data_IF_951760034103
#
_entry.id   IF_951760034103
#
_cell.length_a   1.000
_cell.length_b   1.000
_cell.length_c   1.000
_cell.angle_alpha   90.00
_cell.angle_beta   90.00
_cell.angle_gamma   90.00
#
_symmetry.space_group_name_H-M   'P 1'
#
loop_
_entity.id
_entity.type
_entity.pdbx_description
1 polymer ?
#
# COMPACT_ATOMS: atom_id res chain seq x y z
N UNK A 1 44.20 52.63 12.13
CA UNK A 1 44.32 51.30 11.49
C UNK A 1 43.58 49.99 11.93
N UNK A 2 42.12 50.02 12.21
CA UNK A 2 42.18 48.86 12.82
C UNK A 2 40.58 48.35 12.10
N UNK A 3 40.68 47.70 10.74
CA UNK A 3 39.50 47.72 10.04
C UNK A 3 38.81 47.15 10.69
N UNK A 4 37.45 47.37 10.94
CA UNK A 4 36.23 46.22 11.23
C UNK A 4 35.69 45.29 10.08
N UNK A 5 36.18 44.12 9.87
CA UNK A 5 35.46 43.06 8.89
C UNK A 5 34.23 42.74 9.57
N UNK A 6 33.23 43.72 9.10
CA UNK A 6 31.65 42.80 9.12
C UNK A 6 31.16 41.91 8.66
N UNK A 7 31.39 40.86 8.68
CA UNK A 7 30.71 39.28 8.21
C UNK A 7 29.21 39.39 8.09
N UNK A 8 29.03 39.42 6.68
CA UNK A 8 27.35 39.66 6.07
C UNK A 8 27.31 38.04 6.17
N UNK A 9 26.67 37.64 7.12
CA UNK A 9 25.61 36.58 7.03
C UNK A 9 25.11 36.30 6.40
N UNK A 10 24.85 36.32 5.42
CA UNK A 10 23.75 35.50 4.12
C UNK A 10 23.13 34.59 4.57
N UNK A 11 21.77 34.91 5.30
CA UNK A 11 21.20 33.70 5.83
C UNK A 11 20.09 33.88 4.76
N UNK A 12 20.43 32.36 3.99
CA UNK A 12 19.74 31.78 3.04
C UNK A 12 18.92 30.90 4.36
N UNK A 13 17.73 31.40 4.14
CA UNK A 13 16.70 30.62 4.20
C UNK A 13 16.18 29.66 2.94
N UNK A 14 16.38 28.70 3.54
CA UNK A 14 15.80 27.82 2.48
C UNK A 14 14.40 27.20 3.23
N UNK A 15 13.62 28.53 2.65
CA UNK A 15 12.03 27.75 3.01
C UNK A 15 12.18 26.45 2.08
N UNK A 16 11.77 25.54 2.90
CA UNK A 16 11.57 24.39 2.40
C UNK A 16 10.07 24.37 2.33
N UNK A 17 9.13 25.31 1.45
CA UNK A 17 7.73 24.68 0.75
C UNK A 17 7.73 23.56 0.98
N UNK A 18 7.14 22.84 2.22
CA UNK A 18 6.59 21.63 1.80
C UNK A 18 5.59 21.90 0.20
N UNK A 19 6.06 21.55 -0.95
CA UNK A 19 5.41 21.16 -1.63
C UNK A 19 3.85 20.61 -1.83
N UNK A 20 2.82 21.31 -2.29
CA UNK A 20 1.61 21.13 -2.08
C UNK A 20 1.29 20.21 -2.75
N UNK A 21 0.55 18.85 -2.93
CA UNK A 21 -0.18 18.16 -3.55
C UNK A 21 -1.07 19.04 -4.91
N UNK A 22 -0.50 18.62 -6.48
CA UNK A 22 -1.06 19.15 -6.97
C UNK A 22 -2.46 18.96 -7.36
N UNK A 23 -2.84 17.97 -6.74
CA UNK A 23 -4.70 17.47 -6.54
C UNK A 23 -5.34 18.33 -6.00
N UNK A 24 -5.11 18.98 -4.68
CA UNK A 24 -5.20 19.54 -3.25
C UNK A 24 -6.00 20.92 -4.03
N UNK A 25 -6.88 21.29 -3.44
CA UNK A 25 -7.35 22.90 -3.43
C UNK A 25 -7.49 23.81 -1.97
N UNK A 26 -7.41 24.93 -2.32
CA UNK A 26 -7.76 25.58 -0.48
C UNK A 26 -9.44 25.43 -0.45
N UNK A 27 -9.79 25.34 0.55
CA UNK A 27 -11.16 24.38 1.15
C UNK A 27 -11.97 25.38 0.82
N UNK A 28 -11.89 26.89 0.76
CA UNK A 28 -12.69 27.75 0.52
C UNK A 28 -13.31 27.62 -0.92
N UNK A 29 -12.21 27.26 -1.61
CA UNK A 29 -12.37 26.47 -3.47
C UNK A 29 -13.06 25.36 -3.67
N UNK A 30 -13.37 24.42 -2.78
CA UNK A 30 -13.59 22.94 -2.70
C UNK A 30 -15.22 23.19 -2.97
N UNK A 31 -15.77 21.81 -3.86
CA UNK A 31 -16.92 21.93 -4.41
C UNK A 31 -17.09 20.48 -3.97
N UNK A 32 -18.19 20.68 -3.21
CA UNK A 32 -18.70 19.19 -2.64
C UNK A 32 -19.74 18.94 -2.57
N UNK A 33 -20.44 17.90 -3.42
CA UNK A 33 -22.34 17.84 -3.83
C UNK A 33 -22.93 16.91 -2.86
N UNK A 34 -21.84 16.18 -2.30
CA UNK A 34 -22.18 15.22 -0.67
C UNK A 34 -22.82 16.25 0.67
N UNK A 35 -23.47 15.87 1.18
CA UNK A 35 -24.39 16.23 2.57
C UNK A 35 -24.20 15.61 3.78
N UNK A 36 -24.07 16.07 5.11
CA UNK A 36 -23.91 15.75 6.46
C UNK A 36 -22.49 15.31 6.91
N UNK A 37 -22.50 14.80 7.85
CA UNK A 37 -21.01 14.78 8.40
C UNK A 37 -20.31 14.11 8.10
N UNK A 38 -20.22 13.42 6.63
CA UNK A 38 -19.06 12.78 5.96
C UNK A 38 -18.95 13.70 4.65
N UNK A 39 -19.46 14.26 4.35
CA UNK A 39 -19.46 15.06 3.13
C UNK A 39 -17.80 15.33 2.74
N UNK A 40 -17.30 15.47 3.61
CA UNK A 40 -16.01 15.51 3.29
C UNK A 40 -15.04 14.50 2.94
N UNK A 41 -15.39 13.23 2.89
CA UNK A 41 -14.97 12.23 2.33
C UNK A 41 -15.12 11.13 1.31
N UNK A 42 -14.79 10.75 0.29
CA UNK A 42 -15.07 10.02 -0.55
C UNK A 42 -15.37 8.28 0.25
N UNK A 43 -16.80 8.49 0.07
CA UNK A 43 -17.40 6.86 0.65
C UNK A 43 -16.64 5.58 -0.19
N UNK A 44 -16.03 5.21 -1.08
CA UNK A 44 -15.56 4.13 -1.40
C UNK A 44 -14.30 3.92 -0.57
N UNK A 45 -13.59 4.86 -0.40
CA UNK A 45 -11.97 4.83 0.01
C UNK A 45 -11.74 6.10 1.39
N UNK A 46 -12.65 6.79 2.13
CA UNK A 46 -12.19 7.60 3.35
C UNK A 46 -11.71 8.56 2.73
N UNK A 47 -11.23 8.77 1.95
CA UNK A 47 -9.85 9.73 1.20
C UNK A 47 -10.75 11.45 1.25
N UNK A 48 -10.24 12.84 1.65
CA UNK A 48 -10.52 13.82 1.74
C UNK A 48 -10.79 14.59 0.54
N UNK A 49 -12.00 14.67 -0.23
CA UNK A 49 -12.30 15.24 -1.37
C UNK A 49 -11.82 16.65 -1.63
N UNK A 50 -11.69 17.17 -0.37
CA UNK A 50 -10.65 18.27 -0.79
C UNK A 50 -9.27 18.70 -0.80
N UNK A 51 -8.67 17.27 -0.54
CA UNK A 51 -7.45 16.84 -0.81
C UNK A 51 -7.42 16.65 -2.13
N UNK A 52 -8.13 15.81 -2.82
CA UNK A 52 -7.88 15.41 -3.96
C UNK A 52 -8.75 15.36 -4.82
N UNK A 53 -9.41 17.11 -4.96
CA UNK A 53 -10.68 17.85 -5.73
C UNK A 53 -10.24 17.73 -7.26
N UNK A 54 -8.89 17.83 -7.61
CA UNK A 54 -9.08 18.07 -9.00
C UNK A 54 -8.74 16.88 -9.71
N UNK A 55 -9.51 15.68 -9.04
CA UNK A 55 -9.31 14.32 -9.44
C UNK A 55 -10.59 13.74 -9.23
N UNK A 56 -11.41 14.61 -8.92
CA UNK A 56 -12.96 13.76 -8.13
C UNK A 56 -13.83 14.14 -9.54
N UNK A 57 -14.47 12.99 -9.68
CA UNK A 57 -15.86 12.65 -10.11
C UNK A 57 -16.85 12.59 -9.18
N UNK A 58 -18.20 12.59 -9.92
CA UNK A 58 -19.47 12.75 -8.98
C UNK A 58 -20.67 11.96 -9.90
N UNK A 59 -21.20 11.18 -9.48
CA UNK A 59 -21.86 10.46 -10.16
C UNK A 59 -22.98 9.99 -9.22
N UNK A 60 -24.45 10.22 -9.73
CA UNK A 60 -25.42 10.83 -8.61
C UNK A 60 -25.61 11.45 -7.52
N UNK A 61 -25.52 10.96 -6.15
CA UNK A 61 -25.40 11.66 -5.11
C UNK A 61 -24.57 11.14 -4.25
N UNK A 62 -23.07 10.97 -4.96
CA UNK A 62 -22.01 10.52 -4.00
C UNK A 62 -20.69 11.00 -5.12
N UNK A 63 -19.63 11.75 -4.20
CA UNK A 63 -18.57 12.53 -5.40
C UNK A 63 -17.71 11.61 -4.14
N UNK A 64 -16.44 11.39 -5.68
CA UNK A 64 -15.71 10.34 -5.60
C UNK A 64 -14.05 11.11 -5.36
N UNK A 65 -13.10 10.58 -4.85
CA UNK A 65 -11.87 11.32 -5.11
C UNK A 65 -11.09 10.85 -6.69
N UNK A 66 -11.51 10.39 -7.03
CA UNK A 66 -10.53 9.89 -8.43
C UNK A 66 -11.82 8.94 -9.67
N UNK A 67 -11.02 9.05 -10.62
CA UNK A 67 -11.96 7.83 -11.49
C UNK A 67 -11.96 6.36 -11.36
N UNK A 68 -10.85 6.45 -10.22
CA UNK A 68 -10.52 4.79 -10.04
C UNK A 68 -12.11 4.45 -9.00
N UNK A 69 -12.44 5.41 -8.02
CA UNK A 69 -13.42 5.25 -6.84
C UNK A 69 -14.92 5.61 -7.88
N UNK A 70 -15.34 5.79 -8.87
CA UNK A 70 -16.25 5.86 -9.92
C UNK A 70 -16.52 4.87 -10.90
N UNK A 71 -15.08 3.98 -11.27
CA UNK A 71 -15.18 2.39 -11.87
C UNK A 71 -15.80 1.57 -10.73
N UNK A 72 -15.32 1.78 -9.43
CA UNK A 72 -15.75 1.07 -8.56
C UNK A 72 -17.02 0.68 -7.86
N UNK A 73 -17.53 1.84 -7.79
CA UNK A 73 -18.94 2.21 -7.76
C UNK A 73 -20.16 1.83 -8.71
N UNK A 74 -19.40 2.33 -10.16
CA UNK A 74 -20.15 1.93 -11.11
C UNK A 74 -20.16 0.68 -11.54
N UNK A 75 -18.81 -0.43 -10.81
CA UNK A 75 -18.82 -1.60 -11.41
C UNK A 75 -18.52 -1.96 -12.80
N UNK A 76 -17.58 -1.07 -13.45
CA UNK A 76 -17.42 -0.72 -14.81
C UNK A 76 -18.50 -0.77 -15.85
N UNK A 77 -19.64 -0.22 -15.31
CA UNK A 77 -20.71 0.54 -16.13
C UNK A 77 -20.52 1.26 -16.69
N UNK A 78 -20.33 2.22 -17.41
CA UNK A 78 -20.39 3.63 -17.98
C UNK A 78 -21.40 4.86 -17.82
N UNK A 79 -21.15 5.32 -16.88
CA UNK A 79 -21.83 6.14 -16.29
C UNK A 79 -21.98 7.91 -17.18
N UNK A 80 -22.78 7.75 -17.99
CA UNK A 80 -23.30 8.98 -19.20
C UNK A 80 -23.73 9.87 -18.38
N UNK A 81 -23.96 10.08 -17.29
CA UNK A 81 -24.33 11.21 -16.53
C UNK A 81 -23.38 11.68 -15.10
N UNK A 82 -22.15 11.23 -15.39
CA UNK A 82 -20.89 11.34 -14.26
C UNK A 82 -20.74 13.00 -14.70
N UNK A 83 -20.52 13.54 -13.37
CA UNK A 83 -19.41 14.83 -13.36
C UNK A 83 -18.32 14.72 -12.58
N UNK A 84 -17.13 15.61 -13.42
CA UNK A 84 -15.77 15.67 -13.40
C UNK A 84 -15.78 17.02 -12.84
N UNK A 85 -14.49 17.20 -12.20
CA UNK A 85 -14.22 18.58 -11.45
C UNK A 85 -13.26 18.90 -13.05
N UNK A 86 -12.99 20.22 -12.85
CA UNK A 86 -12.28 21.03 -14.16
C UNK A 86 -11.07 21.13 -13.46
N UNK A 87 -9.87 20.60 -14.02
CA UNK A 87 -8.70 20.90 -13.01
C UNK A 87 -8.46 22.35 -12.99
N UNK A 88 -8.94 23.53 -13.76
CA UNK A 88 -7.98 24.72 -13.85
C UNK A 88 -9.46 25.05 -13.11
N UNK A 89 -10.65 25.57 -13.09
CA UNK A 89 -11.99 25.89 -12.71
C UNK A 89 -12.38 25.63 -11.53
N UNK A 90 -11.81 24.37 -11.12
CA UNK A 90 -12.68 23.74 -9.80
C UNK A 90 -14.08 23.44 -9.84
N UNK A 91 -14.79 23.72 -10.90
CA UNK A 91 -16.42 23.21 -11.26
C UNK A 91 -16.68 21.97 -11.36
N UNK A 92 -17.49 21.52 -10.92
CA UNK A 92 -17.89 20.14 -11.80
C UNK A 92 -18.62 20.87 -13.10
N UNK A 93 -18.08 19.76 -14.30
CA UNK A 93 -18.66 19.82 -15.63
C UNK A 93 -19.40 18.40 -15.84
N UNK A 94 -20.14 17.86 -16.71
CA UNK A 94 -20.61 17.19 -17.26
C UNK A 94 -19.09 16.38 -17.84
N UNK A 95 -19.03 15.34 -17.25
CA UNK A 95 -18.03 14.26 -17.66
C UNK A 95 -17.52 13.75 -19.52
N UNK A 96 -19.21 13.78 -20.03
CA UNK A 96 -19.02 13.07 -21.33
C UNK A 96 -18.70 14.03 -22.39
N UNK A 97 -18.69 15.66 -22.07
CA UNK A 97 -17.89 16.50 -22.84
C UNK A 97 -16.66 17.20 -22.49
N UNK A 98 -16.01 17.05 -21.41
CA UNK A 98 -14.57 17.01 -20.86
C UNK A 98 -13.26 16.21 -21.94
N UNK A 99 -12.62 17.08 -22.11
CA UNK A 99 -11.49 16.43 -22.02
C UNK A 99 -10.11 15.83 -20.73
N UNK A 100 -10.15 15.02 -21.10
CA UNK A 100 -8.85 14.17 -20.30
C UNK A 100 -7.61 14.37 -20.57
N UNK A 101 -6.64 14.84 -19.85
CA UNK A 101 -5.15 14.28 -20.00
C UNK A 101 -5.29 13.00 -18.83
N UNK A 102 -4.29 12.09 -19.69
CA UNK A 102 -4.32 10.52 -19.38
C UNK A 102 -2.54 10.48 -19.41
N UNK A 103 -2.09 9.83 -18.35
CA UNK A 103 -1.01 9.22 -18.24
C UNK A 103 0.48 10.84 -18.00
N UNK A 104 0.19 11.51 -17.02
CA UNK A 104 0.67 13.01 -17.36
C UNK A 104 1.43 12.88 -16.29
N UNK A 105 2.68 13.40 -15.83
CA UNK A 105 3.68 13.65 -14.91
C UNK A 105 3.16 13.65 -13.61
N UNK A 106 1.95 14.61 -13.59
CA UNK A 106 1.09 14.94 -12.60
C UNK A 106 0.70 13.31 -11.98
N UNK A 107 1.05 12.84 -10.42
CA UNK A 107 0.32 11.87 -10.09
C UNK A 107 -1.18 11.61 -10.31
N UNK A 108 -1.82 10.07 -10.39
CA UNK A 108 -3.32 9.98 -10.55
C UNK A 108 -3.21 10.05 -8.65
N UNK A 109 -4.90 9.94 -8.46
CA UNK A 109 -5.41 9.49 -6.93
C UNK A 109 -5.98 8.39 -7.30
N UNK A 110 -5.36 7.59 -6.45
CA UNK A 110 -5.54 5.92 -6.71
C UNK A 110 -5.42 5.54 -7.80
N UNK A 111 -4.21 6.14 -8.66
CA UNK A 111 -4.11 5.52 -9.84
C UNK A 111 -2.80 5.31 -10.33
N UNK A 112 -2.44 4.40 -11.45
CA UNK A 112 -1.15 4.51 -11.61
C UNK A 112 -1.14 5.44 -12.88
N UNK A 113 -2.22 5.41 -13.76
CA UNK A 113 -2.22 6.62 -14.56
C UNK A 113 -2.96 7.73 -14.61
N UNK A 114 -2.51 8.40 -14.34
CA UNK A 114 -2.98 10.02 -13.70
C UNK A 114 -4.30 10.35 -14.75
N UNK A 115 -5.13 10.92 -14.21
CA UNK A 115 -6.50 11.48 -15.20
C UNK A 115 -6.91 12.65 -14.91
N UNK A 116 -6.93 13.51 -15.22
CA UNK A 116 -7.42 15.31 -15.29
C UNK A 116 -8.03 15.85 -16.79
N UNK A 117 -9.34 16.31 -16.12
CA UNK A 117 -10.15 16.71 -17.08
C UNK A 117 -10.60 17.83 -17.12
N UNK A 118 -10.58 18.31 -18.18
CA UNK A 118 -10.93 19.93 -18.63
C UNK A 118 -12.05 20.57 -19.41
N UNK A 119 -12.60 21.69 -19.03
CA UNK A 119 -13.67 21.69 -20.08
C UNK A 119 -13.58 22.43 -21.33
N UNK A 120 -12.36 22.61 -21.58
CA UNK A 120 -11.69 23.35 -22.86
C UNK A 120 -10.31 22.80 -23.55
N UNK A 121 -10.49 21.85 -24.52
CA UNK A 121 -9.50 21.38 -25.13
C UNK A 121 -8.42 22.28 -25.11
N UNK A 122 -8.12 23.76 -25.38
CA UNK A 122 -7.13 24.37 -25.14
C UNK A 122 -6.28 24.20 -23.68
N UNK A 123 -7.05 24.36 -22.65
CA UNK A 123 -6.61 24.17 -21.38
C UNK A 123 -5.80 22.53 -21.16
N UNK A 124 -6.64 21.71 -21.56
CA UNK A 124 -5.83 20.37 -21.67
C UNK A 124 -4.49 20.35 -22.86
N UNK A 125 -5.01 21.07 -23.47
CA UNK A 125 -3.25 21.27 -24.89
C UNK A 125 -2.49 21.75 -23.84
N UNK A 126 -2.55 22.69 -23.06
CA UNK A 126 -1.63 23.69 -22.20
C UNK A 126 -1.22 22.90 -21.14
N UNK A 127 -2.15 22.01 -20.41
CA UNK A 127 -1.26 20.99 -19.45
C UNK A 127 -0.77 19.96 -20.01
N UNK A 128 -0.95 19.77 -21.20
CA UNK A 128 -0.57 18.30 -21.75
C UNK A 128 1.20 19.27 -22.06
N UNK A 129 0.85 19.92 -22.36
CA UNK A 129 2.24 20.73 -23.04
C UNK A 129 3.40 20.60 -21.58
N UNK A 130 2.82 20.98 -20.59
CA UNK A 130 4.02 21.55 -19.88
C UNK A 130 4.13 20.29 -18.62
N UNK A 131 2.72 19.06 -19.37
CA UNK A 131 2.81 17.59 -17.98
C UNK A 131 3.61 16.44 -18.82
N UNK A 132 3.19 15.95 -20.09
CA UNK A 132 2.86 15.75 -20.73
C UNK A 132 1.64 14.33 -20.52
N UNK A 133 1.51 13.14 -20.91
CA UNK A 133 0.24 12.65 -21.61
C UNK A 133 -0.20 12.80 -22.88
N UNK A 134 -1.20 12.33 -22.62
CA UNK A 134 -2.08 12.06 -24.08
C UNK A 134 -3.72 12.71 -23.44
N UNK A 135 -3.92 13.27 -24.53
CA UNK A 135 -5.55 14.18 -24.63
C UNK A 135 -6.78 13.14 -25.30
N UNK A 136 -7.47 12.71 -24.37
CA UNK A 136 -8.60 11.79 -25.00
C UNK A 136 -10.33 12.66 -24.20
N UNK A 137 -11.06 11.56 -24.77
CA UNK A 137 -12.92 12.16 -24.24
C UNK A 137 -13.14 10.95 -22.92
N UNK A 138 -13.98 11.32 -22.45
CA UNK A 138 -14.23 10.54 -21.24
C UNK A 138 -14.44 8.81 -21.72
N UNK A 139 -14.58 8.35 -22.31
CA UNK A 139 -15.67 7.07 -22.77
C UNK A 139 -14.03 6.41 -22.78
N UNK A 140 -13.01 6.67 -23.43
CA UNK A 140 -11.75 6.27 -23.74
C UNK A 140 -10.90 6.69 -21.68
N UNK A 141 -10.91 7.54 -21.14
CA UNK A 141 -10.74 7.64 -19.66
C UNK A 141 -10.97 6.75 -18.77
N UNK A 142 -12.74 6.60 -18.92
CA UNK A 142 -12.99 5.37 -18.21
C UNK A 142 -12.92 4.36 -18.58
N UNK A 143 -12.89 3.55 -19.92
CA UNK A 143 -12.45 2.57 -20.43
C UNK A 143 -10.97 2.30 -19.63
N UNK A 144 -9.94 3.17 -20.12
CA UNK A 144 -8.69 3.20 -19.41
C UNK A 144 -8.47 2.94 -18.08
N UNK A 145 -9.26 3.72 -16.92
CA UNK A 145 -9.32 3.39 -15.96
C UNK A 145 -10.15 2.09 -15.13
N UNK A 146 -10.98 1.48 -16.12
CA UNK A 146 -11.39 0.18 -15.82
C UNK A 146 -10.62 -0.84 -16.67
N UNK A 147 -9.64 -0.84 -17.38
CA UNK A 147 -8.58 -1.67 -17.92
C UNK A 147 -7.47 -2.07 -16.19
N UNK A 148 -7.25 -0.56 -16.41
CA UNK A 148 -6.31 -0.34 -14.97
C UNK A 148 -7.02 -0.79 -13.54
N UNK A 149 -8.00 -0.97 -13.19
CA UNK A 149 -8.39 -0.90 -11.70
C UNK A 149 -8.15 -1.88 -11.14
N UNK A 150 -7.60 -3.10 -11.99
CA UNK A 150 -7.17 -4.69 -11.23
C UNK A 150 -5.86 -4.52 -10.98
N UNK A 151 -4.86 -3.90 -11.16
CA UNK A 151 -3.47 -3.18 -11.37
C UNK A 151 -3.65 -2.31 -10.04
N UNK A 152 -4.56 -1.38 -10.48
CA UNK A 152 -4.09 -0.30 -9.23
C UNK A 152 -4.97 -0.56 -7.58
N UNK A 153 -6.07 -1.98 -8.02
CA UNK A 153 -6.37 -2.59 -6.75
C UNK A 153 -5.13 -3.16 -6.00
N UNK A 154 -4.56 -3.92 -6.95
CA UNK A 154 -3.75 -4.74 -6.17
C UNK A 154 -2.05 -3.63 -5.34
N UNK A 155 -2.13 -2.94 -6.37
CA UNK A 155 -1.06 -1.54 -5.62
C UNK A 155 -1.60 -1.20 -4.40
N UNK A 156 -2.76 -0.60 -4.52
CA UNK A 156 -3.46 -0.23 -3.22
C UNK A 156 -3.27 -0.87 -1.97
N UNK A 157 -3.77 -2.38 -2.38
CA UNK A 157 -3.80 -3.26 -1.40
C UNK A 157 -2.50 -4.01 -0.98
N UNK A 158 -0.99 -4.25 -1.73
CA UNK A 158 -0.08 -4.09 -1.35
C UNK A 158 0.64 -2.75 -0.78
N UNK A 159 0.33 -1.35 -1.19
CA UNK A 159 0.72 -0.31 -0.49
C UNK A 159 0.14 -0.24 1.16
N UNK A 160 -1.40 -0.62 1.38
CA UNK A 160 -1.90 -0.90 2.73
C UNK A 160 -2.06 -1.91 3.40
N UNK A 161 -1.38 -3.14 3.06
CA UNK A 161 -0.79 -4.37 3.84
C UNK A 161 1.22 -4.01 4.48
N UNK A 162 1.61 -3.57 3.35
CA UNK A 162 3.17 -3.19 4.16
C UNK A 162 3.18 -1.50 4.64
N UNK A 163 2.55 -0.53 5.23
CA UNK A 163 2.64 0.69 5.43
C UNK A 163 1.45 1.34 6.05
N UNK A 164 0.00 0.77 5.56
CA UNK A 164 -1.22 1.35 6.42
C UNK A 164 -1.56 0.68 7.46
N UNK A 165 -1.81 -1.01 7.74
CA UNK A 165 -2.47 -1.57 8.22
C UNK A 165 -1.74 -1.59 9.43
N UNK A 166 -0.54 -2.47 9.81
CA UNK A 166 -0.14 -2.32 10.85
C UNK A 166 0.10 -1.23 12.06
N UNK A 167 -0.09 -0.09 11.03
CA UNK A 167 -0.07 1.24 11.73
C UNK A 167 -1.74 1.83 12.21
N UNK A 168 -2.29 1.10 11.11
CA UNK A 168 -3.62 1.46 11.83
C UNK A 168 -3.68 0.59 12.50
N UNK A 169 -3.45 -0.64 13.24
CA UNK A 169 -3.95 -1.88 13.80
C UNK A 169 -3.70 -0.66 15.31
N UNK A 170 -2.27 -0.62 15.54
CA UNK A 170 -1.19 0.02 16.43
C UNK A 170 -2.10 1.24 16.70
N UNK A 171 -2.80 1.77 15.73
CA UNK A 171 -3.23 3.41 16.42
C UNK A 171 -4.49 3.28 16.96
N UNK A 172 -4.65 2.22 16.61
CA UNK A 172 -6.43 2.08 17.00
C UNK A 172 -6.55 1.42 18.56
N UNK A 173 -5.69 0.21 18.70
CA UNK A 173 -5.41 -0.87 19.81
C UNK A 173 -5.24 0.43 21.12
N UNK A 174 -4.07 1.46 20.24
CA UNK A 174 -3.57 2.68 21.47
C UNK A 174 -4.78 3.69 21.72
N UNK A 175 -5.40 4.01 20.87
CA UNK A 175 -5.94 5.34 21.38
C UNK A 175 -7.22 5.29 20.75
N UNK A 176 -8.21 4.33 20.43
CA UNK A 176 -9.62 3.99 19.58
C UNK A 176 -10.26 3.36 21.05
N UNK A 177 -11.65 3.52 21.62
CA UNK A 177 -13.06 2.82 21.80
C UNK A 177 -13.68 1.92 20.70
N UNK A 178 -13.43 0.54 20.97
CA UNK A 178 -14.52 -0.03 20.16
C UNK A 178 -15.22 -0.16 19.12
N UNK A 179 -14.85 -0.35 17.81
CA UNK A 179 -15.87 0.05 17.10
C UNK A 179 -16.36 -0.89 15.91
N UNK A 180 -17.25 -1.50 15.45
CA UNK A 180 -17.63 -2.29 14.99
C UNK A 180 -17.68 -1.21 13.50
N UNK A 181 -16.85 -2.34 12.41
CA UNK A 181 -16.38 -1.09 11.04
C UNK A 181 -18.08 -1.78 10.62
N UNK A 182 -18.53 -2.80 11.03
CA UNK A 182 -19.72 -3.76 10.35
C UNK A 182 -20.77 -3.08 10.30
N UNK A 183 -20.91 -2.10 11.06
CA UNK A 183 -22.26 -1.44 11.08
C UNK A 183 -22.36 0.17 10.65
N UNK A 184 -21.40 0.23 9.68
CA UNK A 184 -21.35 1.63 8.78
C UNK A 184 -21.65 1.18 6.88
N UNK A 185 -22.62 2.12 6.83
CA UNK A 185 -22.46 1.89 5.42
C UNK A 185 -21.92 1.98 4.20
N UNK A 186 -20.94 2.80 4.88
CA UNK A 186 -19.25 3.06 4.21
C UNK A 186 -18.57 3.59 4.79
N UNK A 187 -17.10 3.89 4.47
CA UNK A 187 -15.82 3.69 5.32
C UNK A 187 -15.54 5.90 5.33
N UNK A 188 -16.28 6.22 4.85
CA UNK A 188 -16.55 7.21 5.05
C UNK A 188 -17.31 7.62 6.47
N UNK A 189 -18.40 7.01 6.79
CA UNK A 189 -19.40 7.29 8.07
C UNK A 189 -18.07 6.63 9.02
N UNK A 190 -17.99 5.16 9.12
CA UNK A 190 -17.04 4.85 9.66
C UNK A 190 -15.59 5.83 10.11
N UNK A 191 -14.96 6.78 9.27
CA UNK A 191 -14.42 7.46 9.81
C UNK A 191 -14.82 8.49 10.51
N UNK A 192 -15.77 9.13 10.07
CA UNK A 192 -16.39 10.33 11.17
C UNK A 192 -16.90 9.36 12.69
N UNK A 193 -16.95 8.55 12.54
CA UNK A 193 -17.66 7.67 13.98
C UNK A 193 -16.27 7.82 14.82
N UNK A 194 -15.21 7.44 14.04
CA UNK A 194 -13.37 7.31 14.18
C UNK A 194 -13.27 8.53 15.09
N UNK A 195 -13.30 9.87 14.15
CA UNK A 195 -13.35 11.33 15.13
C UNK A 195 -13.92 11.60 16.52
N UNK A 196 -15.19 10.64 16.96
CA UNK A 196 -15.79 10.94 18.14
C UNK A 196 -15.36 9.56 19.01
N UNK A 197 -14.49 8.65 18.53
CA UNK A 197 -14.27 7.16 19.69
C UNK A 197 -12.61 7.01 19.36
N UNK A 198 -11.98 8.16 18.59
CA UNK A 198 -10.40 8.03 18.67
C UNK A 198 -9.85 9.58 19.64
N UNK A 199 -8.73 8.78 20.26
CA UNK A 199 -7.79 10.58 20.04
C UNK A 199 -6.91 10.20 19.26
N UNK A 200 -7.04 10.67 18.30
CA UNK A 200 -5.86 10.94 17.04
C UNK A 200 -5.29 12.53 16.27
N UNK A 201 -4.35 12.21 16.28
CA UNK A 201 -3.55 13.66 16.11
C UNK A 201 -4.12 14.49 14.69
N UNK A 202 -4.17 13.69 13.07
CA UNK A 202 -4.02 14.14 11.78
C UNK A 202 -5.47 12.99 11.55
N UNK A 203 -5.34 13.86 10.37
CA UNK A 203 -6.48 13.28 8.97
C UNK A 203 -5.71 12.01 8.87
N UNK A 204 -4.57 11.98 8.57
CA UNK A 204 -3.98 10.65 8.07
C UNK A 204 -3.87 9.37 9.23
N UNK A 205 -3.48 9.81 10.34
CA UNK A 205 -4.38 8.72 11.67
C UNK A 205 -5.65 8.29 11.39
N UNK A 206 -6.94 9.37 11.46
CA UNK A 206 -7.97 8.34 11.11
C UNK A 206 -8.09 7.53 9.73
N UNK A 207 -7.46 8.38 8.76
CA UNK A 207 -7.39 7.13 7.61
C UNK A 207 -6.86 5.83 7.79
N UNK A 208 -5.75 6.10 7.86
CA UNK A 208 -5.00 4.95 8.68
C UNK A 208 -6.21 3.39 9.18
N UNK A 209 -6.57 4.29 10.63
CA UNK A 209 -7.51 3.88 11.15
C UNK A 209 -8.78 2.96 10.27
N UNK A 210 -9.19 3.98 9.70
CA UNK A 210 -10.72 3.54 8.61
C UNK A 210 -10.18 2.14 8.07
N UNK A 211 -8.92 2.31 7.14
CA UNK A 211 -8.76 1.62 5.86
C UNK A 211 -8.50 0.50 6.85
N UNK A 212 -7.47 0.24 8.15
CA UNK A 212 -7.88 -0.63 8.31
C UNK A 212 -8.89 -1.58 9.00
N UNK A 213 -9.68 -1.11 10.01
CA UNK A 213 -11.39 -1.71 10.71
C UNK A 213 -12.19 -1.81 9.40
N UNK A 214 -11.78 -1.16 7.94
CA UNK A 214 -12.90 -1.56 6.75
C UNK A 214 -12.73 -2.56 6.15
N UNK A 215 -11.29 -2.44 5.57
CA UNK A 215 -11.02 -3.98 5.34
C UNK A 215 -10.74 -5.04 5.68
N UNK A 216 -10.74 -5.17 7.39
CA UNK A 216 -10.45 -6.36 8.09
C UNK A 216 -12.12 -6.40 8.49
N UNK A 217 -13.19 -6.14 8.84
CA UNK A 217 -14.61 -6.30 8.98
C UNK A 217 -14.69 -7.40 8.57
N UNK A 218 -15.35 -8.17 10.09
CA UNK A 218 -16.14 -9.52 9.76
C UNK A 218 -17.24 -9.43 8.19
N UNK A 219 -17.02 -9.98 7.57
CA UNK A 219 -18.27 -10.23 6.40
C UNK A 219 -17.57 -9.66 4.67
N UNK A 220 -16.17 -8.90 4.88
CA UNK A 220 -15.32 -9.60 3.85
C UNK A 220 -14.44 -10.95 3.53
N UNK A 221 -15.18 -11.77 3.27
CA UNK A 221 -14.24 -13.03 3.36
C UNK A 221 -12.88 -12.93 3.25
N UNK A 222 -11.91 -13.15 4.48
CA UNK A 222 -10.39 -12.97 3.84
C UNK A 222 -10.50 -14.63 3.66
N UNK A 223 -9.83 -14.60 2.40
CA UNK A 223 -9.34 -16.26 2.41
C UNK A 223 -8.15 -16.69 2.87
N UNK A 224 -8.19 -17.70 3.78
CA UNK A 224 -7.21 -17.50 5.15
C UNK A 224 -6.49 -16.73 6.39
N UNK A 225 -6.90 -17.04 7.38
CA UNK A 225 -6.18 -16.38 8.52
C UNK A 225 -4.42 -15.99 8.63
N UNK A 226 -4.45 -14.69 8.23
CA UNK A 226 -2.26 -14.28 8.13
C UNK A 226 -2.52 -13.87 9.30
N UNK A 227 -1.83 -15.78 9.55
CA UNK A 227 -0.64 -15.72 10.74
C UNK A 227 0.37 -15.55 11.07
N UNK A 228 1.51 -15.07 11.31
CA UNK A 228 2.93 -15.15 11.49
C UNK A 228 3.33 -16.22 12.64
N UNK A 229 4.20 -16.85 12.62
CA UNK A 229 5.10 -17.52 13.38
C UNK A 229 4.98 -17.10 14.68
N UNK A 230 4.37 -17.93 15.73
CA UNK A 230 4.54 -17.72 17.26
C UNK A 230 5.87 -18.56 17.62
N UNK A 231 7.01 -18.00 18.08
CA UNK A 231 7.83 -18.98 18.89
C UNK A 231 7.73 -18.53 20.16
N UNK A 232 7.89 -20.08 20.71
CA UNK A 232 7.92 -19.90 22.44
C UNK A 232 9.39 -19.10 22.67
N UNK A 233 9.79 -18.61 23.53
CA UNK A 233 10.63 -17.93 24.32
C UNK A 233 11.63 -18.43 24.17
N UNK A 234 11.70 -19.93 24.91
CA UNK A 234 12.63 -20.95 24.90
C UNK A 234 12.89 -21.56 23.75
N UNK A 235 12.27 -21.95 22.73
CA UNK A 235 12.44 -22.60 21.53
C UNK A 235 13.85 -22.70 20.87
N UNK A 236 14.68 -23.20 20.45
CA UNK A 236 16.28 -23.78 20.20
C UNK A 236 16.22 -24.15 19.32
N UNK A 237 17.04 -23.14 17.99
CA UNK A 237 17.53 -24.28 16.62
C UNK A 237 17.82 -25.42 16.83
N UNK A 238 17.34 -26.65 16.37
CA UNK A 238 17.78 -27.95 16.49
C UNK A 238 19.20 -28.09 15.44
N UNK A 239 19.31 -26.93 14.73
CA UNK A 239 20.87 -27.12 14.06
C UNK A 239 22.34 -26.39 14.54
N UNK A 240 21.57 -25.40 14.79
CA UNK A 240 22.69 -24.11 15.70
C UNK A 240 23.05 -24.01 17.06
N UNK A 241 21.63 -24.25 17.93
CA UNK A 241 21.31 -24.13 19.19
C UNK A 241 20.85 -22.44 19.64
N UNK A 242 20.50 -21.55 18.61
CA UNK A 242 20.05 -20.40 18.61
C UNK A 242 18.51 -20.28 19.34
N UNK A 243 18.33 -19.29 20.15
CA UNK A 243 17.37 -19.00 20.69
C UNK A 243 16.13 -18.70 19.65
N UNK A 244 15.52 -18.90 19.33
CA UNK A 244 14.48 -18.55 17.84
C UNK A 244 13.65 -17.16 17.95
N UNK A 245 13.54 -17.02 18.90
CA UNK A 245 12.50 -15.77 19.32
C UNK A 245 13.16 -14.90 19.25
N UNK A 246 14.53 -14.42 19.27
CA UNK A 246 15.30 -13.52 19.16
C UNK A 246 14.82 -13.11 17.62
N UNK A 247 14.94 -14.04 16.42
CA UNK A 247 14.96 -13.78 15.47
C UNK A 247 13.62 -13.65 14.16
N UNK A 248 13.04 -13.34 14.89
CA UNK A 248 11.32 -13.08 14.43
C UNK A 248 11.25 -13.24 12.79
N UNK A 249 12.16 -12.25 12.33
CA UNK A 249 12.48 -12.06 10.71
C UNK A 249 12.62 -13.12 9.94
N UNK A 250 13.64 -13.94 10.61
CA UNK A 250 14.02 -15.20 9.97
C UNK A 250 13.45 -16.83 9.97
N UNK A 251 12.42 -16.28 10.82
CA UNK A 251 11.95 -18.12 11.46
C UNK A 251 11.44 -18.70 10.29
N UNK A 252 11.88 -20.10 10.25
CA UNK A 252 11.09 -21.11 9.51
C UNK A 252 10.67 -21.80 10.80
N UNK A 253 9.63 -22.78 10.42
CA UNK A 253 8.98 -23.79 11.68
C UNK A 253 8.47 -25.28 10.63
N UNK A 254 8.99 -26.25 11.42
CA UNK A 254 8.40 -27.67 10.65
C UNK A 254 7.13 -27.89 11.56
N UNK A 255 5.72 -28.07 11.22
CA UNK A 255 5.01 -28.85 12.01
C UNK A 255 5.52 -30.52 12.05
N UNK A 256 5.30 -30.72 13.34
CA UNK A 256 5.37 -31.98 13.96
C UNK A 256 4.25 -32.89 14.47
N UNK A 257 3.83 -33.94 14.71
CA UNK A 257 2.73 -34.53 15.06
C UNK A 257 3.36 -34.50 16.80
N UNK A 258 4.20 -34.31 17.05
CA UNK A 258 4.69 -34.22 18.69
C UNK A 258 4.99 -33.23 18.81
N UNK A 259 6.00 -32.40 18.35
CA UNK A 259 5.95 -30.88 18.64
C UNK A 259 6.70 -30.02 17.47
N UNK A 260 5.93 -28.42 17.31
CA UNK A 260 6.86 -28.11 16.29
C UNK A 260 8.44 -27.99 16.63
N UNK A 261 8.77 -27.78 15.38
CA UNK A 261 10.55 -27.47 15.43
C UNK A 261 10.81 -26.27 14.55
N UNK A 262 11.19 -25.33 15.68
CA UNK A 262 11.43 -23.94 14.94
C UNK A 262 13.04 -23.73 14.34
N UNK A 263 13.18 -22.42 13.90
CA UNK A 263 14.55 -22.38 12.88
C UNK A 263 14.79 -20.76 13.23
N UNK A 264 16.47 -20.97 13.45
CA UNK A 264 16.36 -19.54 13.48
C UNK A 264 16.53 -18.63 11.66
N UNK A 265 17.01 -19.17 10.81
CA UNK A 265 17.12 -19.21 9.51
C UNK A 265 16.22 -20.09 8.28
N UNK A 266 16.06 -19.84 7.46
CA UNK A 266 15.35 -20.70 6.60
C UNK A 266 16.45 -22.33 5.97
N UNK A 267 18.33 -21.43 5.87
CA UNK A 267 19.52 -22.20 6.02
C UNK A 267 19.33 -23.22 6.60
N UNK A 268 19.30 -23.28 7.99
CA UNK A 268 19.11 -24.23 8.83
C UNK A 268 18.02 -25.13 8.84
N UNK A 269 16.46 -24.68 8.87
CA UNK A 269 15.80 -25.89 8.46
C UNK A 269 16.07 -26.79 7.19
N UNK A 270 16.51 -26.13 6.14
CA UNK A 270 16.95 -26.62 4.74
C UNK A 270 18.05 -27.79 5.19
N UNK A 271 18.93 -27.71 5.88
CA UNK A 271 20.00 -28.29 6.75
C UNK A 271 19.38 -29.59 7.32
N UNK A 272 18.00 -29.25 8.29
CA UNK A 272 17.81 -30.26 8.73
C UNK A 272 16.74 -31.27 7.63
N UNK A 273 16.33 -30.67 7.07
CA UNK A 273 15.60 -31.46 6.11
C UNK A 273 16.33 -32.22 5.54
N UNK A 274 17.26 -32.19 4.58
CA UNK A 274 18.54 -33.10 4.38
C UNK A 274 19.06 -34.00 5.13
N UNK A 275 19.09 -33.32 6.08
CA UNK A 275 19.84 -34.69 7.00
C UNK A 275 18.37 -35.69 7.22
N UNK A 276 17.81 -35.44 7.35
CA UNK A 276 16.82 -36.46 7.85
C UNK A 276 16.15 -37.24 6.50
N UNK A 277 16.63 -37.10 5.65
CA UNK A 277 16.30 -37.48 4.35
C UNK A 277 14.67 -38.46 4.26
N UNK A 278 13.64 -37.13 5.15
CA UNK A 278 12.44 -37.42 4.73
C UNK A 278 11.80 -36.30 3.90
N UNK A 279 10.04 -36.50 3.50
CA UNK A 279 9.48 -35.52 3.20
C UNK A 279 8.42 -35.51 4.69
N UNK A 280 8.63 -33.30 4.34
CA UNK A 280 8.06 -32.48 5.58
C UNK A 280 6.86 -32.01 4.92
N UNK A 281 5.85 -32.30 5.34
CA UNK A 281 4.40 -31.52 4.15
C UNK A 281 3.95 -30.24 5.32
N UNK A 282 4.35 -30.02 6.52
CA UNK A 282 3.66 -28.71 6.98
C UNK A 282 4.84 -27.81 7.53
N UNK A 283 5.89 -27.52 6.18
CA UNK A 283 6.57 -26.74 6.41
C UNK A 283 6.56 -24.58 6.25
N UNK A 284 6.56 -24.42 7.14
CA UNK A 284 6.59 -22.63 7.03
C UNK A 284 7.85 -22.05 7.17
N UNK A 285 7.52 -20.67 6.36
CA UNK A 285 8.67 -19.55 6.52
C UNK A 285 8.21 -18.35 6.87
N UNK A 286 8.58 -17.76 7.39
CA UNK A 286 8.51 -15.87 7.70
C UNK A 286 8.64 -15.08 6.22
N UNK A 287 7.99 -14.23 5.99
CA UNK A 287 8.26 -13.75 4.63
C UNK A 287 8.91 -12.35 5.09
N UNK A 288 9.85 -11.93 4.74
CA UNK A 288 10.43 -11.05 4.58
C UNK A 288 10.39 -9.85 5.09
N UNK A 289 9.43 -9.40 4.37
CA UNK A 289 8.76 -7.52 4.28
C UNK A 289 7.63 -7.67 5.24
N UNK A 290 6.38 -8.90 5.21
CA UNK A 290 5.51 -8.71 5.86
C UNK A 290 5.42 -9.61 7.37
N UNK A 291 6.36 -10.31 7.58
CA UNK A 291 6.82 -11.42 8.70
C UNK A 291 5.09 -12.25 8.53
N UNK A 292 4.08 -12.43 7.56
CA UNK A 292 3.36 -13.62 7.78
C UNK A 292 3.91 -14.97 7.31
N UNK A 293 3.27 -16.19 7.89
CA UNK A 293 3.64 -17.22 7.53
C UNK A 293 3.65 -17.66 6.55
N UNK A 294 4.42 -18.10 5.55
CA UNK A 294 4.34 -18.98 4.22
C UNK A 294 4.20 -20.31 3.87
N UNK A 295 3.79 -20.58 2.96
CA UNK A 295 4.40 -21.88 2.97
C UNK A 295 5.32 -22.06 2.48
N UNK A 296 6.18 -22.51 2.64
CA UNK A 296 7.14 -22.56 1.72
C UNK A 296 7.74 -23.38 1.00
N UNK A 297 7.00 -24.51 0.55
CA UNK A 297 7.22 -24.97 -0.64
C UNK A 297 6.37 -24.00 -1.58
N UNK A 298 5.44 -22.74 -1.42
CA UNK A 298 5.26 -22.00 -2.39
C UNK A 298 6.45 -20.52 -2.93
N UNK A 299 6.65 -20.63 -1.40
CA UNK A 299 7.54 -19.22 -1.63
C UNK A 299 8.46 -19.10 -2.34
N UNK A 300 9.51 -17.82 -2.72
CA UNK A 300 10.76 -17.53 -3.21
C UNK A 300 11.35 -17.20 -3.04
N UNK A 301 12.99 -17.49 -3.15
CA UNK A 301 13.88 -17.41 -2.37
C UNK A 301 15.27 -16.79 -2.78
N UNK A 302 15.20 -15.49 -2.31
CA UNK A 302 16.73 -15.05 -2.52
C UNK A 302 17.79 -15.39 -2.26
N UNK A 303 18.66 -15.40 -2.38
CA UNK A 303 20.51 -15.67 -2.36
C UNK A 303 21.24 -14.64 -2.51
N UNK A 304 22.64 -15.05 -2.01
CA UNK A 304 23.85 -13.67 -2.55
C UNK A 304 23.61 -12.19 -1.89
N UNK A 305 22.36 -11.67 -1.49
CA UNK A 305 22.02 -10.53 -1.08
C UNK A 305 22.93 -10.17 -0.04
N UNK A 306 23.29 -8.20 -0.28
CA UNK A 306 24.03 -8.17 1.10
C UNK A 306 22.83 -7.67 2.41
N UNK A 307 21.89 -8.88 2.70
CA UNK A 307 21.32 -8.81 4.26
C UNK A 307 21.80 -10.37 4.35
N UNK A 308 21.91 -10.61 5.65
CA UNK A 308 22.39 -11.54 6.24
C UNK A 308 21.60 -11.87 8.08
N UNK A 309 21.02 -13.25 7.91
CA UNK A 309 20.44 -13.77 8.33
C UNK A 309 21.46 -14.23 9.75
N UNK A 310 20.71 -14.83 11.22
CA UNK A 310 21.54 -14.96 12.35
C UNK A 310 22.61 -15.54 12.30
N UNK A 311 22.67 -16.73 10.95
CA UNK A 311 23.77 -17.34 10.70
C UNK A 311 24.74 -16.76 9.17
N UNK A 312 24.58 -15.59 9.13
CA UNK A 312 25.32 -15.10 7.79
C UNK A 312 24.50 -15.22 6.99
N UNK A 313 25.22 -15.46 5.26
CA UNK A 313 24.48 -15.36 3.84
C UNK A 313 22.74 -16.60 4.20
N UNK A 314 22.23 -16.05 3.41
CA UNK A 314 20.56 -16.51 3.99
C UNK A 314 19.96 -16.90 3.01
N UNK A 315 19.16 -17.67 2.71
CA UNK A 315 17.79 -18.09 2.12
C UNK A 315 16.90 -17.36 2.39
N UNK A 316 16.70 -16.28 1.59
CA UNK A 316 16.22 -14.99 1.87
C UNK A 316 14.13 -14.95 1.67
N UNK A 317 12.96 -15.78 1.85
CA UNK A 317 11.68 -15.79 1.64
C UNK A 317 10.64 -15.07 1.69
N UNK A 318 10.20 -14.76 0.08
CA UNK A 318 9.10 -13.54 -0.04
C UNK A 318 7.88 -14.84 -0.77
N UNK A 319 6.85 -14.22 -0.51
CA UNK A 319 5.20 -14.72 -1.00
C UNK A 319 5.22 -14.32 -2.00
N UNK A 320 6.09 -13.09 -2.98
CA UNK A 320 5.76 -12.80 -4.51
C UNK A 320 7.14 -13.05 -5.38
N UNK A 321 7.56 -13.25 -6.28
CA UNK A 321 8.60 -13.23 -7.24
C UNK A 321 8.69 -11.55 -7.59
N UNK A 322 7.45 -10.36 -7.52
CA UNK A 322 7.88 -9.10 -7.74
C UNK A 322 8.55 -8.99 -6.67
N UNK A 323 8.06 -9.05 -5.71
CA UNK A 323 8.88 -8.82 -4.04
C UNK A 323 10.02 -9.01 -3.92
N UNK A 324 10.62 -10.62 -4.29
CA UNK A 324 11.78 -11.06 -4.50
C UNK A 324 12.70 -10.07 -5.31
N UNK A 325 12.43 -9.87 -6.47
CA UNK A 325 12.72 -9.66 -7.48
C UNK A 325 13.38 -7.92 -7.24
N UNK A 326 12.21 -7.16 -6.31
CA UNK A 326 12.21 -5.66 -6.15
C UNK A 326 13.51 -5.76 -4.87
N UNK A 327 13.63 -7.14 -4.15
CA UNK A 327 14.77 -7.11 -2.66
C UNK A 327 15.42 -7.48 -3.43
N UNK A 328 15.85 -8.29 -4.26
CA UNK A 328 17.51 -8.20 -5.51
C UNK A 328 17.95 -7.56 -6.16
N UNK A 329 17.22 -6.48 -6.14
CA UNK A 329 17.41 -4.78 -7.01
C UNK A 329 18.60 -3.70 -5.07
N UNK A 330 17.74 -3.77 -4.80
CA UNK A 330 18.23 -2.91 -3.75
C UNK A 330 19.04 -3.79 -2.66
N UNK A 331 19.09 -5.32 -3.01
CA UNK A 331 19.93 -5.77 -1.48
C UNK A 331 21.22 -6.27 -2.53
N UNK A 332 21.77 -6.35 -3.58
CA UNK A 332 22.53 -6.92 -4.68
C UNK A 332 22.09 -8.41 -4.85
N UNK A 333 20.97 -8.94 -4.67
CA UNK A 333 20.41 -10.59 -4.56
C UNK A 333 21.45 -11.07 -6.01
N UNK A 334 21.78 -12.17 -5.84
CA UNK A 334 22.51 -12.70 -7.08
C UNK A 334 21.52 -13.74 -7.60
N UNK A 335 20.87 -14.28 -7.35
CA UNK A 335 19.82 -15.63 -7.59
C UNK A 335 18.36 -15.76 -7.18
N UNK A 336 17.74 -15.72 -7.58
CA UNK A 336 15.92 -16.16 -7.04
C UNK A 336 15.78 -18.05 -7.68
N UNK A 337 15.21 -18.63 -6.79
CA UNK A 337 15.47 -20.12 -6.45
C UNK A 337 13.88 -20.08 -5.85
N UNK A 338 13.13 -21.25 -6.17
CA UNK A 338 11.99 -21.98 -5.60
C UNK A 338 12.29 -23.00 -4.60
N UNK A 339 11.37 -23.20 -4.22
CA UNK A 339 11.81 -24.33 -3.22
C UNK A 339 12.50 -25.87 -3.79
N UNK A 340 11.87 -26.25 -4.67
CA UNK A 340 12.48 -27.07 -5.07
C UNK A 340 14.05 -27.48 -5.85
N UNK A 341 14.16 -26.13 -6.17
CA UNK A 341 15.64 -25.73 -6.46
C UNK A 341 16.92 -25.85 -5.77
N UNK A 342 16.32 -25.18 -4.01
CA UNK A 342 17.33 -25.66 -3.14
C UNK A 342 17.84 -27.03 -2.84
N UNK A 343 19.31 -26.95 -3.01
CA UNK A 343 19.88 -28.43 -2.70
C UNK A 343 21.03 -28.34 -1.78
N UNK A 344 22.02 -29.30 -1.76
CA UNK A 344 22.89 -29.56 -0.41
C UNK A 344 24.06 -28.10 -0.68
N UNK A 345 24.10 -28.19 -2.80
CA UNK A 345 25.45 -27.60 -3.35
C UNK A 345 24.78 -25.84 -2.53
N UNK A 346 23.62 -25.53 -3.18
CA UNK A 346 23.02 -24.02 -2.87
C UNK A 346 23.25 -23.95 -0.96
N UNK A 347 23.42 -24.63 -0.22
CA UNK A 347 23.66 -24.94 0.96
C UNK A 347 24.77 -24.35 1.25
N UNK A 348 26.06 -25.15 0.67
CA UNK A 348 27.46 -24.71 0.80
C UNK A 348 27.96 -23.70 0.36
N UNK A 349 27.42 -22.76 -0.49
CA UNK A 349 27.16 -21.57 -0.91
C UNK A 349 26.99 -20.24 -0.64
N UNK A 350 26.41 -20.33 1.02
CA UNK A 350 25.71 -19.59 1.76
C UNK A 350 26.38 -19.68 3.54
#
# INVERSE_FOLDING_TARGET
MFQKIIMLFALCLNLSFAQEMFQSVPEEKAVLIQSGDAKRYCPNCGMDLVKFQKTSHAHKDHQYCSIHCLVEDTKGVFPKDAKVIDTKNLGFIEAINAFYVVGSSKPGTMTMNSQYAFVREADAKTFQEENGGRIVKFEEAYAIAKEDFAKDSAMLKNKRERSVYGMGEKLYNNGCEKVNAASFANIALLKVALKKACRLESEGQYQMVALYLWDHKAGTTPSVAEEKIIVPSDAKCPVCGMFVAKYPQWVAVIETPEKPLYFDGVKDMMKYIFAQKKHFEHIYVSDYYSLKKLNATKAFYVIGANVYGPMGAELIPFASESEAVSFMKDHSGKRLLRFDDISEKTLKSL
#
